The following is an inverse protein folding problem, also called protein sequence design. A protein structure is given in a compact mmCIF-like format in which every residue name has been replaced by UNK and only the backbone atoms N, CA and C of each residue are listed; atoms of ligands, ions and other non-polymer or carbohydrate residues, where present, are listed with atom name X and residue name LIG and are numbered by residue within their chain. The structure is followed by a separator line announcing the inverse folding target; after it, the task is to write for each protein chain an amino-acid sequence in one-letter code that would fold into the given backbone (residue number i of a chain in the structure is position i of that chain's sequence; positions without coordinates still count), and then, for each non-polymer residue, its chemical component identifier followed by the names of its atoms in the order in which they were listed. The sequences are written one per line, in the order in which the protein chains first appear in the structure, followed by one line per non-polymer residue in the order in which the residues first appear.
data_IF_372488996322
#
_entry.id   IF_372488996322
#
_cell.length_a   1.000
_cell.length_b   1.000
_cell.length_c   1.000
_cell.angle_alpha   90.00
_cell.angle_beta   90.00
_cell.angle_gamma   90.00
#
_symmetry.space_group_name_H-M   'P 1'
#
loop_
_entity.id
_entity.type
_entity.pdbx_description
1 polymer ?
#
# COMPACT_ATOMS: atom_id res chain seq x y z
N UNK A 1 5.15 9.40 -10.86
CA UNK A 1 3.79 9.28 -11.83
C UNK A 1 2.80 9.19 -10.93
N UNK A 2 1.44 9.54 -11.19
CA UNK A 2 0.48 9.18 -10.06
C UNK A 2 -0.40 8.08 -10.53
N UNK A 3 -0.38 7.42 -10.20
CA UNK A 3 -0.69 5.45 -10.00
C UNK A 3 -2.40 5.56 -9.61
N UNK A 4 -3.06 5.25 -10.03
CA UNK A 4 -4.86 5.20 -9.75
C UNK A 4 -5.16 4.03 -10.35
N UNK A 5 -6.12 3.50 -9.85
CA UNK A 5 -7.12 1.89 -10.40
C UNK A 5 -6.83 1.98 -12.19
N UNK A 6 -7.52 3.31 -12.47
CA UNK A 6 -7.75 3.15 -13.86
C UNK A 6 -6.63 3.13 -15.19
N UNK A 7 -5.31 3.39 -14.64
CA UNK A 7 -4.26 3.64 -15.01
C UNK A 7 -3.03 2.29 -14.89
N UNK A 8 -3.27 1.23 -13.65
CA UNK A 8 -2.69 0.91 -12.79
C UNK A 8 -2.05 -0.32 -13.79
N UNK A 9 -3.19 -0.92 -15.01
CA UNK A 9 -2.68 -1.78 -15.91
C UNK A 9 -1.63 -1.04 -16.66
N UNK A 10 -1.89 -0.06 -16.96
CA UNK A 10 -0.64 0.52 -18.47
C UNK A 10 0.66 0.38 -17.91
N UNK A 11 0.58 1.53 -16.93
CA UNK A 11 1.61 1.55 -15.34
C UNK A 11 2.53 0.54 -15.30
N UNK A 12 1.90 -0.67 -14.87
CA UNK A 12 2.77 -1.69 -14.18
C UNK A 12 3.75 -2.60 -14.48
N UNK A 13 4.02 -2.49 -16.23
CA UNK A 13 4.86 -3.32 -16.98
C UNK A 13 5.97 -1.84 -16.53
N UNK A 14 5.78 -0.74 -16.68
CA UNK A 14 6.57 0.36 -16.89
C UNK A 14 7.32 0.84 -15.29
N UNK A 15 6.70 0.32 -14.45
CA UNK A 15 7.04 0.06 -13.04
C UNK A 15 7.69 -1.12 -12.61
N UNK A 16 7.23 -2.10 -13.72
CA UNK A 16 8.05 -3.38 -13.27
C UNK A 16 9.54 -3.49 -13.77
N UNK A 17 9.60 -2.98 -15.17
CA UNK A 17 11.01 -2.59 -15.64
C UNK A 17 11.88 -1.47 -15.15
N UNK A 18 11.00 -0.37 -14.35
CA UNK A 18 11.80 0.74 -13.46
C UNK A 18 12.49 -0.13 -12.14
N UNK A 19 11.53 -1.61 -11.56
CA UNK A 19 12.52 -1.74 -10.58
C UNK A 19 13.09 -2.53 -10.92
N UNK A 20 13.02 -3.69 -12.05
CA UNK A 20 14.42 -4.45 -12.70
C UNK A 20 15.30 -3.83 -12.95
N UNK A 21 15.74 -2.73 -13.19
CA UNK A 21 16.89 -2.40 -13.80
C UNK A 21 17.15 -1.08 -12.89
N UNK A 22 16.87 -1.02 -11.30
CA UNK A 22 17.22 -0.30 -10.23
C UNK A 22 18.60 -0.69 -9.80
N UNK A 23 19.01 -0.10 -9.49
CA UNK A 23 20.05 -0.20 -8.47
C UNK A 23 19.54 -0.05 -6.82
N UNK A 24 18.84 0.97 -6.66
CA UNK A 24 18.16 0.68 -5.21
C UNK A 24 16.76 1.35 -5.31
N UNK A 25 16.17 1.24 -4.72
CA UNK A 25 14.72 1.57 -4.04
C UNK A 25 14.77 2.02 -2.90
N UNK A 26 13.83 3.75 -3.01
CA UNK A 26 13.58 4.24 -1.86
C UNK A 26 11.70 4.19 -2.05
N UNK A 27 11.35 3.60 -0.48
CA UNK A 27 10.03 4.03 -0.28
C UNK A 27 9.55 4.83 1.03
N UNK A 28 8.30 4.86 0.72
CA UNK A 28 7.50 5.97 1.41
C UNK A 28 6.23 5.75 1.75
N UNK A 29 5.37 5.73 2.92
CA UNK A 29 3.75 5.64 3.10
C UNK A 29 3.18 6.60 3.68
N UNK A 30 1.91 6.81 2.84
CA UNK A 30 1.21 8.35 3.40
C UNK A 30 0.06 7.45 4.52
N UNK A 31 -0.34 7.56 5.82
CA UNK A 31 -0.52 6.77 6.89
C UNK A 31 -1.35 7.69 7.27
N UNK A 32 -3.61 6.79 7.14
CA UNK A 32 -4.71 7.14 7.70
C UNK A 32 -4.68 8.14 9.29
N UNK A 33 -3.27 7.17 10.10
CA UNK A 33 -2.69 7.18 11.59
C UNK A 33 -1.47 6.51 12.09
N UNK A 34 -0.84 7.31 13.03
CA UNK A 34 0.58 6.76 13.46
C UNK A 34 -0.02 6.13 14.95
N UNK A 35 -0.83 6.59 15.71
CA UNK A 35 -0.43 5.95 16.66
C UNK A 35 -1.80 6.12 17.61
N UNK A 36 -3.28 5.11 18.27
CA UNK A 36 -3.62 5.10 19.55
C UNK A 36 -3.32 5.66 20.33
N UNK A 37 -4.28 6.58 20.65
CA UNK A 37 -4.08 7.52 22.38
C UNK A 37 -3.71 6.66 23.50
N UNK A 38 -3.98 4.96 23.31
CA UNK A 38 -4.14 4.43 24.64
C UNK A 38 -2.43 3.75 24.55
N UNK A 39 -1.91 3.58 23.17
CA UNK A 39 -0.68 3.02 22.85
C UNK A 39 0.61 4.13 22.82
N UNK A 40 0.80 4.88 23.67
CA UNK A 40 1.87 5.86 23.27
C UNK A 40 2.87 5.15 23.84
N UNK A 41 3.93 5.51 22.96
CA UNK A 41 5.64 4.65 22.73
C UNK A 41 6.14 5.78 24.14
N UNK A 42 6.62 4.64 25.04
CA UNK A 42 7.64 5.54 25.67
C UNK A 42 8.59 4.98 25.49
N UNK A 43 9.95 6.10 26.05
CA UNK A 43 11.52 6.16 25.87
C UNK A 43 12.04 4.73 26.54
N UNK A 44 11.52 4.47 27.47
CA UNK A 44 11.79 3.21 28.07
C UNK A 44 11.08 1.95 28.00
N UNK A 45 10.49 1.72 26.78
CA UNK A 45 10.00 0.37 26.35
C UNK A 45 10.79 -0.32 25.36
N UNK A 46 11.11 -1.62 26.19
CA UNK A 46 11.95 -2.59 25.18
C UNK A 46 11.56 -2.92 23.59
N UNK A 47 12.07 -3.39 22.94
CA UNK A 47 12.15 -3.90 21.83
C UNK A 47 10.65 -4.79 21.70
N UNK A 48 10.06 -5.35 22.76
CA UNK A 48 9.05 -6.53 22.03
C UNK A 48 7.64 -5.07 22.41
N UNK A 49 8.19 -4.52 23.69
CA UNK A 49 6.85 -3.92 24.38
C UNK A 49 6.49 -2.90 23.05
N UNK A 50 7.47 -2.12 22.42
CA UNK A 50 7.19 -1.24 21.41
C UNK A 50 6.82 -1.96 20.27
N UNK A 51 7.07 -3.23 19.53
CA UNK A 51 6.40 -3.67 18.77
C UNK A 51 5.17 -4.11 18.82
N UNK A 52 4.89 -4.53 20.35
CA UNK A 52 2.89 -4.93 20.32
C UNK A 52 2.81 -3.84 20.15
N UNK A 53 2.65 -2.58 20.98
CA UNK A 53 2.30 -1.20 20.62
C UNK A 53 2.17 -0.85 19.16
N UNK A 54 3.30 -1.15 18.49
CA UNK A 54 3.09 -0.24 17.01
C UNK A 54 2.49 -1.21 16.28
N UNK A 55 2.82 -2.59 16.50
CA UNK A 55 1.60 -3.83 15.68
C UNK A 55 0.32 -3.57 16.18
N UNK A 56 -0.41 -2.87 16.74
CA UNK A 56 -1.57 -2.78 17.31
C UNK A 56 -2.12 -1.61 15.84
N UNK A 57 -1.48 -0.24 16.21
CA UNK A 57 -1.50 0.77 15.52
C UNK A 57 -1.79 0.46 13.61
N UNK A 58 -0.33 -0.18 13.69
CA UNK A 58 -0.28 -0.89 11.96
C UNK A 58 -1.36 -1.56 11.42
N UNK A 59 -2.48 -2.20 12.37
CA UNK A 59 -2.92 -2.90 12.43
C UNK A 59 -4.27 -2.94 11.52
N UNK A 60 -4.73 -0.99 12.23
CA UNK A 60 -5.96 -0.86 12.17
C UNK A 60 -5.70 1.01 11.11
N UNK A 61 -4.39 1.58 11.01
CA UNK A 61 -4.55 2.52 10.32
C UNK A 61 -4.02 2.06 8.94
N UNK A 62 -4.86 2.87 7.89
CA UNK A 62 -4.31 1.90 6.67
C UNK A 62 -2.87 3.31 6.02
N UNK A 63 -2.19 1.73 4.85
CA UNK A 63 -1.28 3.05 4.11
C UNK A 63 -2.21 2.98 2.60
N UNK A 64 -2.22 4.43 2.75
CA UNK A 64 -3.19 4.81 1.54
C UNK A 64 -2.61 5.82 0.25
N UNK A 65 -0.87 5.86 0.40
CA UNK A 65 -0.43 6.28 -0.42
C UNK A 65 0.59 5.33 -0.19
N UNK A 66 1.04 4.88 -1.45
CA UNK A 66 2.81 3.91 -1.19
C UNK A 66 3.78 4.65 -2.00
N UNK A 67 4.45 5.58 -1.91
CA UNK A 67 6.12 6.30 -2.42
C UNK A 67 6.32 5.27 -3.11
N UNK A 68 7.03 4.93 -4.23
CA UNK A 68 8.11 4.08 -4.62
C UNK A 68 9.04 5.12 -5.44
N UNK A 69 10.23 5.12 -5.26
CA UNK A 69 11.41 5.59 -6.69
C UNK A 69 12.53 4.62 -6.18
N UNK A 70 12.91 4.24 -7.99
CA UNK A 70 13.51 3.38 -8.35
C UNK A 70 14.66 4.61 -8.51
N UNK A 71 15.91 4.10 -8.37
CA UNK A 71 17.35 4.84 -8.72
C UNK A 71 18.10 4.11 -9.57
N UNK A 72 18.91 4.98 -10.64
CA UNK A 72 19.30 3.95 -11.70
C UNK A 72 20.93 4.94 -11.89
N UNK A 73 21.87 4.32 -11.84
CA UNK A 73 22.93 5.35 -11.88
C UNK A 73 23.50 5.25 -13.58
N UNK A 74 23.27 6.37 -13.89
CA UNK A 74 23.76 6.98 -15.65
C UNK A 74 25.04 7.10 -15.35
N UNK A 75 25.99 6.20 -16.25
CA UNK A 75 27.25 6.10 -16.70
C UNK A 75 27.74 7.43 -17.50
N UNK A 76 26.23 8.27 -18.75
CA UNK A 76 26.68 8.85 -19.44
C UNK A 76 26.49 10.53 -18.76
N UNK A 77 25.64 10.10 -17.55
CA UNK A 77 25.06 11.70 -16.89
C UNK A 77 26.16 11.72 -15.35
N UNK A 78 27.10 11.40 -14.92
CA UNK A 78 27.31 10.87 -13.79
C UNK A 78 26.39 11.17 -12.90
N UNK A 79 25.52 10.65 -12.94
CA UNK A 79 24.24 10.83 -11.78
C UNK A 79 23.52 9.67 -11.60
N UNK A 80 22.36 9.77 -10.38
CA UNK A 80 21.10 8.60 -10.12
C UNK A 80 19.72 8.95 -11.01
N UNK A 81 19.40 8.35 -11.94
CA UNK A 81 18.16 8.68 -12.63
C UNK A 81 17.21 8.20 -11.70
N UNK A 82 16.44 9.21 -10.92
CA UNK A 82 15.14 8.42 -10.05
C UNK A 82 14.06 8.54 -10.82
N UNK A 83 13.13 7.65 -10.88
CA UNK A 83 11.85 7.42 -11.16
C UNK A 83 10.58 7.06 -10.20
N UNK A 84 9.90 8.17 -9.70
CA UNK A 84 9.41 8.02 -8.43
C UNK A 84 7.77 7.65 -9.29
N UNK A 85 7.20 6.89 -8.24
CA UNK A 85 5.78 6.37 -8.59
C UNK A 85 4.85 6.83 -7.18
N UNK A 86 3.73 6.70 -7.19
CA UNK A 86 2.71 7.51 -6.14
C UNK A 86 1.06 6.26 -6.18
N UNK A 87 1.59 5.66 -5.88
CA UNK A 87 0.40 4.45 -5.84
C UNK A 87 -0.85 5.01 -4.82
N UNK A 88 -2.08 5.18 -5.37
CA UNK A 88 -3.21 5.29 -4.46
C UNK A 88 -3.71 3.85 -4.13
N UNK A 89 -4.13 3.49 -3.06
CA UNK A 89 -4.16 2.08 -2.80
C UNK A 89 -5.38 2.41 -1.58
N UNK A 90 -6.27 1.80 -2.04
CA UNK A 90 -7.69 1.75 -1.20
C UNK A 90 -8.21 0.45 -0.79
N UNK A 91 -8.60 -0.62 0.25
CA UNK A 91 -9.63 -1.51 0.40
C UNK A 91 -11.08 -1.50 -0.23
N UNK A 92 -10.72 -0.95 -1.83
CA UNK A 92 -12.33 -1.60 -2.38
C UNK A 92 -12.12 -2.61 -2.70
N UNK A 93 -11.90 -3.81 -2.80
CA UNK A 93 -12.45 -4.88 -2.94
C UNK A 93 -13.66 -5.70 -3.01
N UNK A 94 -13.94 -6.14 -3.80
CA UNK A 94 -15.66 -6.99 -4.01
C UNK A 94 -15.72 -7.16 -2.68
N UNK A 95 -17.08 -6.03 -2.55
CA UNK A 95 -17.58 -6.83 -0.85
C UNK A 95 -17.70 -8.40 -0.83
N UNK A 96 -18.47 -9.29 -1.91
CA UNK A 96 -18.70 -10.82 -1.49
C UNK A 96 -17.50 -11.35 -1.16
N UNK A 97 -16.24 -10.63 -0.90
CA UNK A 97 -15.02 -11.65 -1.28
C UNK A 97 -14.11 -11.47 0.24
N UNK A 98 -13.93 -10.10 0.23
CA UNK A 98 -12.69 -9.40 0.99
C UNK A 98 -13.32 -8.96 2.63
N UNK A 99 -14.89 -8.86 2.29
CA UNK A 99 -15.94 -8.44 3.41
C UNK A 99 -15.79 -7.02 3.46
N UNK A 100 -16.94 -6.14 4.39
CA UNK A 100 -16.45 -4.92 3.93
C UNK A 100 -15.03 -4.60 5.59
N UNK A 101 -14.05 -3.94 4.92
CA UNK A 101 -13.08 -3.23 5.85
C UNK A 101 -13.56 -1.90 6.16
N UNK A 102 -13.56 -2.40 7.41
CA UNK A 102 -13.51 -1.46 9.07
C UNK A 102 -12.10 -0.68 8.78
N UNK A 103 -11.74 0.90 9.19
CA UNK A 103 -10.61 1.27 9.56
C UNK A 103 -10.79 2.66 9.90
N UNK A 104 -9.15 2.64 11.13
CA UNK A 104 -9.43 4.09 11.77
C UNK A 104 -8.81 5.23 11.07
N UNK A 105 -9.30 6.47 11.25
CA UNK A 105 -8.39 7.44 10.95
C UNK A 105 -8.08 8.20 12.41
N UNK A 106 -6.77 8.99 12.29
CA UNK A 106 -6.73 10.23 13.24
C UNK A 106 -7.10 11.44 12.73
N UNK A 107 -7.52 12.25 13.62
CA UNK A 107 -8.04 13.52 12.41
C UNK A 107 -6.87 14.19 12.34
N UNK A 108 -5.88 14.19 13.51
CA UNK A 108 -4.70 15.03 12.99
C UNK A 108 -4.01 14.63 11.65
N UNK A 109 -3.57 13.38 11.24
CA UNK A 109 -3.25 13.38 10.11
C UNK A 109 -4.03 13.29 8.96
N UNK A 110 -5.13 13.34 8.94
CA UNK A 110 -6.15 14.23 8.14
C UNK A 110 -5.64 15.23 7.71
N UNK A 111 -6.25 16.12 8.62
CA UNK A 111 -5.84 17.45 8.25
C UNK A 111 -4.53 17.50 8.32
N UNK A 112 -3.21 16.73 8.41
CA UNK A 112 -1.90 17.14 7.98
C UNK A 112 -1.76 16.76 6.41
N UNK A 113 -2.34 16.00 5.95
CA UNK A 113 -2.70 15.05 4.55
C UNK A 113 -3.49 16.26 3.63
N UNK A 114 -4.52 16.53 3.83
CA UNK A 114 -5.30 17.62 3.47
C UNK A 114 -4.51 19.12 3.36
N UNK A 115 -3.87 19.42 4.30
CA UNK A 115 -2.99 21.00 4.39
C UNK A 115 -1.79 20.73 3.36
N UNK A 116 -1.27 19.07 3.23
CA UNK A 116 -0.36 18.52 2.37
C UNK A 116 -1.07 18.36 0.72
N UNK A 117 -2.32 18.66 0.52
CA UNK A 117 -2.85 19.03 -0.86
C UNK A 117 -3.10 17.31 -0.90
N UNK A 118 -2.86 16.48 0.01
CA UNK A 118 -3.72 14.78 -0.47
C UNK A 118 -5.38 15.23 -0.96
N UNK A 119 -5.74 14.43 -2.35
CA UNK A 119 -6.62 14.43 -2.81
C UNK A 119 -7.58 13.05 -2.21
N UNK A 120 -7.86 12.88 -1.04
CA UNK A 120 -9.02 11.95 -0.18
C UNK A 120 -9.68 11.26 -1.85
N UNK A 121 -10.32 12.38 -2.20
CA UNK A 121 -11.77 11.61 -3.03
C UNK A 121 -11.11 10.95 -4.01
N UNK A 122 -10.04 11.60 -4.67
CA UNK A 122 -8.98 10.35 -5.30
C UNK A 122 -9.25 9.06 -4.63
N UNK A 123 -8.35 8.97 -3.54
CA UNK A 123 -8.30 7.84 -3.57
C UNK A 123 -9.55 6.91 -2.80
N UNK A 124 -10.87 7.52 -2.95
CA UNK A 124 -11.96 6.30 -2.69
C UNK A 124 -12.36 6.18 -3.54
N UNK A 125 -11.96 7.32 -4.59
CA UNK A 125 -12.69 6.65 -6.15
C UNK A 125 -11.73 6.00 -6.99
N UNK A 126 -10.54 6.49 -6.80
CA UNK A 126 -9.46 5.85 -7.72
C UNK A 126 -8.61 4.61 -7.45
N UNK A 127 -8.33 4.57 -6.32
CA UNK A 127 -7.74 3.90 -5.14
C UNK A 127 -7.60 2.02 -5.99
N UNK A 128 -6.31 1.93 -6.07
CA UNK A 128 -6.01 0.44 -6.19
C UNK A 128 -6.29 -0.74 -5.19
N UNK A 129 -7.43 -1.12 -5.69
CA UNK A 129 -8.05 -2.51 -4.82
C UNK A 129 -6.58 -3.42 -4.55
N UNK A 130 -6.39 -3.99 -3.28
CA UNK A 130 -5.57 -4.73 -2.71
C UNK A 130 -5.86 -6.08 -2.11
N UNK A 131 -5.60 -7.35 -2.01
CA UNK A 131 -5.75 -8.13 -1.19
C UNK A 131 -4.78 -8.64 -0.54
N UNK A 132 -4.75 -9.09 1.10
CA UNK A 132 -3.87 -10.00 1.68
C UNK A 132 -3.78 -11.73 1.07
N UNK A 133 -2.52 -12.38 1.24
CA UNK A 133 -2.24 -13.64 0.98
C UNK A 133 -3.35 -14.11 0.93
N UNK A 134 -4.06 -14.17 2.33
CA UNK A 134 -5.01 -15.13 2.58
C UNK A 134 -6.11 -14.85 2.21
N UNK A 135 -6.40 -13.88 1.82
CA UNK A 135 -7.93 -13.35 0.81
C UNK A 135 -7.60 -13.50 -0.48
N UNK A 136 -6.06 -13.57 -0.99
CA UNK A 136 -6.22 -14.29 -2.00
C UNK A 136 -6.28 -15.85 -2.31
N UNK A 137 -5.64 -16.63 -1.32
CA UNK A 137 -5.89 -18.22 -1.17
C UNK A 137 -7.50 -18.62 -1.14
N UNK A 138 -7.99 -17.29 -0.45
CA UNK A 138 -10.13 -18.08 -0.27
C UNK A 138 -10.62 -17.39 -1.52
N UNK A 139 -9.84 -16.49 -2.39
CA UNK A 139 -10.42 -16.07 -3.55
C UNK A 139 -9.78 -17.00 -4.38
N UNK A 140 -9.73 -17.92 -4.97
CA UNK A 140 -8.66 -18.95 -5.82
C UNK A 140 -9.69 -20.39 -5.34
N UNK A 141 -9.98 -20.77 -3.84
CA UNK A 141 -10.18 -21.40 -3.66
C UNK A 141 -12.10 -21.75 -4.26
N UNK A 142 -12.63 -20.39 -4.10
CA UNK A 142 -14.01 -19.87 -4.30
C UNK A 142 -14.30 -20.04 -5.49
N UNK A 143 -13.09 -19.36 -6.49
CA UNK A 143 -13.24 -19.82 -8.13
C UNK A 143 -12.91 -21.37 -8.50
N UNK A 144 -12.11 -21.53 -8.01
CA UNK A 144 -12.40 -22.97 -8.11
C UNK A 144 -13.81 -24.23 -8.02
N UNK A 145 -14.18 -23.74 -7.00
CA UNK A 145 -15.93 -24.12 -6.69
C UNK A 145 -16.50 -23.83 -7.61
N UNK A 146 -16.49 -23.01 -8.35
CA UNK A 146 -17.59 -21.94 -8.72
C UNK A 146 -17.64 -22.54 -10.46
N UNK A 147 -16.26 -22.81 -10.87
CA UNK A 147 -15.76 -23.16 -12.20
C UNK A 147 -15.24 -24.92 -12.34
N UNK A 148 -15.61 -25.35 -11.39
CA UNK A 148 -15.57 -26.84 -11.90
C UNK A 148 -14.14 -27.18 -11.75
N UNK A 149 -13.17 -26.82 -12.84
CA UNK A 149 -11.67 -26.71 -12.90
C UNK A 149 -10.55 -26.83 -11.64
N UNK A 150 -10.01 -28.26 -11.20
CA UNK A 150 -9.27 -28.71 -10.63
C UNK A 150 -7.63 -27.90 -11.32
N UNK A 151 -7.15 -26.79 -10.82
CA UNK A 151 -6.09 -26.67 -11.73
C UNK A 151 -4.97 -27.40 -10.77
N UNK A 152 -4.38 -28.77 -11.69
CA UNK A 152 -3.42 -29.48 -10.85
C UNK A 152 -1.71 -28.77 -10.91
N UNK A 153 -1.62 -28.33 -9.84
CA UNK A 153 -0.02 -28.01 -9.77
C UNK A 153 0.64 -28.44 -10.05
N UNK A 154 1.59 -27.60 -10.84
CA UNK A 154 2.85 -27.36 -11.58
C UNK A 154 3.91 -27.98 -10.27
#
# INVERSE_FOLDING_TARGET
MEVLKDNFEEVLPIFTAAVENADFIAIDTELTGLNRPTESQDFTDDTQTRYSKLRISASEFLVIQFGVCTFTWSDTQGVFVAKPFNFYVFPSGEPRMAGDRCFTCNSSSMKFLSGCNFDFNKLIRGGIPYMTHTEEEKYHELRELRTGKVIGTL
#
